data_IF_156435298929
#
_entry.id   IF_156435298929
#
_cell.length_a   1.000
_cell.length_b   1.000
_cell.length_c   1.000
_cell.angle_alpha   90.00
_cell.angle_beta   90.00
_cell.angle_gamma   90.00
#
_symmetry.space_group_name_H-M   'P 1'
#
loop_
_entity.id
_entity.type
_entity.pdbx_description
1 polymer ?
#
# COMPACT_ATOMS: atom_id res chain seq x y z
N UNK A 1 0.04 8.76 4.64
CA UNK A 1 -1.10 9.15 5.24
C UNK A 1 -2.27 8.65 4.72
N UNK A 2 -3.62 8.10 5.23
CA UNK A 2 -5.14 8.03 4.23
C UNK A 2 -5.85 9.19 4.34
N UNK A 3 -6.29 9.62 3.21
CA UNK A 3 -7.29 10.82 3.37
C UNK A 3 -8.44 10.54 2.32
N UNK A 4 -9.96 11.38 2.41
CA UNK A 4 -10.44 10.55 1.75
C UNK A 4 -11.17 12.25 0.69
N UNK A 5 -12.02 11.99 0.23
CA UNK A 5 -12.68 13.04 -1.02
C UNK A 5 -14.39 12.58 -0.82
N UNK A 6 -15.08 13.34 -0.91
CA UNK A 6 -16.41 12.90 -1.00
C UNK A 6 -17.28 13.89 -1.90
N UNK A 7 -18.32 13.09 -2.48
CA UNK A 7 -19.21 14.37 -3.67
C UNK A 7 -20.86 13.74 -2.79
N UNK A 8 -21.84 14.25 -3.46
CA UNK A 8 -23.41 13.82 -3.06
C UNK A 8 -23.44 12.31 -2.59
N UNK A 9 -22.80 11.85 -3.47
CA UNK A 9 -22.57 10.01 -3.42
C UNK A 9 -21.95 9.11 -2.90
N UNK A 10 -20.31 9.40 -3.02
CA UNK A 10 -19.47 8.55 -3.18
C UNK A 10 -18.17 9.16 -2.34
N UNK A 11 -17.55 7.96 -1.95
CA UNK A 11 -16.23 9.08 -0.91
C UNK A 11 -15.44 7.69 -1.58
N UNK A 12 -14.10 8.77 -1.76
CA UNK A 12 -12.85 8.20 -2.44
C UNK A 12 -11.85 7.87 -1.60
N UNK A 13 -11.41 7.18 -1.28
CA UNK A 13 -10.17 6.88 -0.49
C UNK A 13 -8.93 6.80 -1.29
N UNK A 14 -7.84 7.59 -0.86
CA UNK A 14 -6.37 7.83 -1.34
C UNK A 14 -5.81 7.51 -0.35
N UNK A 15 -4.29 7.16 -0.57
CA UNK A 15 -3.27 6.41 0.45
C UNK A 15 -1.82 7.20 -0.15
N UNK A 16 -1.38 8.40 0.78
CA UNK A 16 -0.15 9.38 0.67
C UNK A 16 0.82 8.08 0.98
N UNK A 17 1.94 8.15 -0.06
CA UNK A 17 3.06 7.55 -0.47
C UNK A 17 4.20 8.45 -0.37
N UNK A 18 4.50 9.03 0.81
CA UNK A 18 5.88 10.03 1.00
C UNK A 18 7.22 9.70 0.60
N UNK A 19 7.59 8.62 0.61
CA UNK A 19 8.35 7.80 0.29
C UNK A 19 8.17 6.86 -0.33
N UNK A 20 8.46 6.73 -1.92
CA UNK A 20 8.42 5.89 -3.24
C UNK A 20 9.49 5.90 -3.70
N UNK A 21 9.33 5.13 -4.98
CA UNK A 21 10.70 4.85 -6.06
C UNK A 21 10.71 6.25 -6.87
N UNK A 22 9.46 6.94 -6.73
CA UNK A 22 8.99 7.70 -7.85
C UNK A 22 9.07 8.92 -6.83
N UNK A 23 9.35 9.37 -5.35
CA UNK A 23 9.30 10.14 -4.98
C UNK A 23 7.66 10.51 -4.06
N UNK A 24 7.42 11.16 -3.88
CA UNK A 24 6.25 11.45 -3.14
C UNK A 24 5.07 11.22 -4.27
N UNK A 25 4.24 10.16 -3.78
CA UNK A 25 3.07 9.69 -4.75
C UNK A 25 1.68 10.03 -3.96
N UNK A 26 0.56 10.18 -4.57
CA UNK A 26 -1.00 9.68 -4.35
C UNK A 26 -1.63 8.78 -4.78
N UNK A 27 -1.82 7.15 -4.21
CA UNK A 27 -2.46 6.40 -4.62
C UNK A 27 -3.96 6.11 -4.43
N UNK A 28 -4.88 5.88 -5.57
CA UNK A 28 -6.20 5.73 -5.57
C UNK A 28 -6.19 4.21 -5.15
N UNK A 29 -6.98 3.79 -4.13
CA UNK A 29 -7.17 3.19 -3.00
C UNK A 29 -8.29 2.69 -3.52
N UNK A 30 -9.74 3.20 -3.33
CA UNK A 30 -11.28 2.77 -3.64
C UNK A 30 -12.07 3.82 -3.53
N UNK A 31 -13.33 3.87 -3.85
CA UNK A 31 -14.64 4.65 -3.76
C UNK A 31 -15.74 3.52 -3.05
N UNK A 32 -16.14 4.30 -1.81
CA UNK A 32 -17.34 3.40 -1.35
C UNK A 32 -18.54 4.84 -1.58
N UNK A 33 -19.66 4.06 -1.44
CA UNK A 33 -20.88 4.52 -1.72
C UNK A 33 -21.54 5.36 -0.08
N UNK A 34 -21.84 6.36 -0.53
CA UNK A 34 -22.57 7.18 0.84
C UNK A 34 -24.08 6.23 0.78
N UNK A 35 -24.26 5.37 1.97
CA UNK A 35 -25.39 5.28 2.64
C UNK A 35 -26.82 6.08 2.38
N UNK A 36 -26.71 7.36 2.43
CA UNK A 36 -27.62 8.33 2.65
C UNK A 36 -26.90 9.10 1.64
N UNK A 37 -27.82 10.26 0.48
CA UNK A 37 -27.22 11.02 -0.27
C UNK A 37 -27.61 12.23 0.02
N UNK A 38 -26.00 12.99 0.00
CA UNK A 38 -25.93 14.82 0.54
C UNK A 38 -25.41 14.49 1.91
N UNK A 39 -25.43 13.32 2.92
CA UNK A 39 -24.31 13.05 3.98
C UNK A 39 -22.96 13.59 4.08
N UNK A 40 -22.60 14.57 4.71
CA UNK A 40 -21.80 15.20 4.92
C UNK A 40 -20.61 14.18 6.04
N UNK A 41 -19.05 14.08 5.47
CA UNK A 41 -18.32 13.21 6.04
C UNK A 41 -17.76 14.00 7.09
N UNK A 42 -17.62 13.65 8.65
CA UNK A 42 -17.28 14.38 9.55
C UNK A 42 -16.07 13.62 10.18
N UNK A 43 -15.63 12.83 10.32
CA UNK A 43 -14.36 11.97 11.16
C UNK A 43 -14.42 10.52 10.32
N UNK A 44 -13.14 10.60 9.81
CA UNK A 44 -12.71 9.25 9.56
C UNK A 44 -11.47 8.38 10.75
N UNK A 45 -12.19 7.16 11.48
CA UNK A 45 -11.35 6.90 12.27
C UNK A 45 -10.94 4.90 11.65
N UNK A 46 -10.00 4.74 11.48
CA UNK A 46 -9.89 2.85 11.42
C UNK A 46 -10.71 2.80 10.60
N UNK A 47 -11.25 3.19 8.97
CA UNK A 47 -12.19 3.15 8.23
C UNK A 47 -13.60 2.94 8.56
N UNK A 48 -13.83 3.45 9.86
CA UNK A 48 -15.12 4.04 10.33
C UNK A 48 -14.96 5.82 10.08
N UNK A 49 -16.24 5.79 9.30
CA UNK A 49 -16.88 6.92 9.07
C UNK A 49 -18.00 7.47 9.78
N UNK A 50 -18.13 8.56 10.57
CA UNK A 50 -18.91 9.23 10.79
C UNK A 50 -19.71 10.43 10.17
N UNK A 51 -20.58 10.44 9.58
CA UNK A 51 -21.31 11.31 8.11
C UNK A 51 -22.34 11.83 8.91
N UNK A 52 -22.86 13.21 8.75
CA UNK A 52 -24.25 14.21 9.26
C UNK A 52 -25.28 14.21 8.21
N UNK A 53 -26.50 13.04 8.23
CA UNK A 53 -27.32 13.03 7.13
C UNK A 53 -28.12 15.01 7.20
N UNK A 54 -29.20 15.04 6.39
CA UNK A 54 -29.55 16.01 6.36
C UNK A 54 -30.56 16.43 7.41
N UNK A 55 -31.01 15.34 7.92
CA UNK A 55 -31.76 15.60 8.96
C UNK A 55 -31.25 16.19 10.41
N UNK A 56 -29.64 16.01 10.54
CA UNK A 56 -28.54 16.18 11.81
C UNK A 56 -29.04 15.26 12.37
N UNK A 57 -28.86 14.15 11.96
CA UNK A 57 -28.54 12.92 12.62
C UNK A 57 -26.93 12.18 11.90
N UNK A 58 -26.62 11.94 13.05
CA UNK A 58 -24.86 10.83 13.00
C UNK A 58 -25.34 9.61 12.86
N UNK A 59 -24.66 9.05 11.69
CA UNK A 59 -24.47 7.97 10.91
C UNK A 59 -23.34 7.42 11.14
N UNK A 60 -23.12 6.16 11.12
CA UNK A 60 -21.59 6.02 11.32
C UNK A 60 -21.18 4.65 9.82
N UNK A 61 -20.43 4.65 8.84
CA UNK A 61 -20.70 3.64 8.10
C UNK A 61 -18.93 3.38 7.60
N UNK A 62 -18.93 1.84 7.62
CA UNK A 62 -17.26 1.17 7.43
C UNK A 62 -16.99 1.47 5.67
N UNK A 63 -15.78 1.83 5.44
CA UNK A 63 -15.70 2.05 4.21
C UNK A 63 -15.24 0.72 3.86
N UNK A 64 -15.80 0.24 2.18
CA UNK A 64 -15.53 -0.54 1.91
C UNK A 64 -13.79 -1.04 1.30
N UNK A 65 -12.89 -0.06 1.40
CA UNK A 65 -11.77 0.36 1.54
C UNK A 65 -11.17 -0.30 2.56
N UNK A 66 -11.36 -0.43 3.73
CA UNK A 66 -11.29 -1.00 4.90
C UNK A 66 -11.96 -2.70 4.29
N UNK A 67 -12.24 -2.84 3.87
CA UNK A 67 -12.85 -4.29 3.77
C UNK A 67 -11.90 -5.43 3.87
N UNK A 68 -10.51 -4.94 4.10
CA UNK A 68 -9.28 -6.16 4.14
C UNK A 68 -8.94 -6.34 5.74
N UNK A 69 -9.50 -5.36 7.04
CA UNK A 69 -9.57 -5.85 7.93
C UNK A 69 -10.40 -7.16 8.27
N UNK A 70 -10.31 -7.72 8.76
CA UNK A 70 -11.02 -8.52 9.40
C UNK A 70 -12.34 -8.70 10.69
N UNK A 71 -13.15 -8.40 10.42
CA UNK A 71 -14.33 -8.46 11.53
C UNK A 71 -14.68 -9.37 11.91
N UNK A 72 -14.64 -10.46 11.56
CA UNK A 72 -14.49 -11.77 11.95
C UNK A 72 -14.06 -12.91 11.36
N UNK A 73 -13.58 -13.97 12.36
CA UNK A 73 -12.87 -15.08 12.03
C UNK A 73 -13.68 -16.27 11.07
N UNK A 74 -15.11 -15.92 10.71
CA UNK A 74 -15.67 -16.99 10.58
C UNK A 74 -16.36 -16.38 9.11
N UNK A 75 -15.64 -15.47 8.74
CA UNK A 75 -16.51 -15.61 7.44
C UNK A 75 -15.68 -16.08 5.99
N UNK A 76 -16.32 -16.78 5.31
CA UNK A 76 -15.98 -17.28 4.15
C UNK A 76 -15.79 -16.23 3.23
N UNK A 77 -14.56 -16.66 2.32
CA UNK A 77 -14.30 -15.70 1.39
C UNK A 77 -13.85 -16.16 0.05
N UNK A 78 -13.95 -15.87 -1.00
CA UNK A 78 -13.79 -16.42 -2.31
C UNK A 78 -12.22 -16.16 -2.23
N UNK A 79 -11.68 -16.99 -3.46
CA UNK A 79 -10.30 -16.19 -4.02
C UNK A 79 -10.34 -14.60 -4.33
N UNK A 80 -11.19 -14.67 -5.34
CA UNK A 80 -10.99 -12.54 -5.68
C UNK A 80 -11.45 -12.11 -4.54
N UNK A 81 -12.09 -12.14 -3.79
CA UNK A 81 -12.30 -11.98 -2.79
C UNK A 81 -10.59 -11.13 -1.69
N UNK A 82 -10.01 -12.48 -1.56
CA UNK A 82 -9.05 -12.47 -0.76
C UNK A 82 -7.51 -12.27 -1.93
N UNK A 83 -7.93 -11.71 -2.90
CA UNK A 83 -6.72 -11.15 -4.09
C UNK A 83 -7.46 -9.41 -4.04
N UNK A 84 -8.43 -9.09 -3.78
CA UNK A 84 -8.77 -8.05 -3.64
C UNK A 84 -8.55 -7.43 -2.38
N UNK A 85 -8.88 -8.12 -1.39
CA UNK A 85 -8.29 -7.59 0.09
C UNK A 85 -6.87 -7.23 0.16
N UNK A 86 -6.14 -8.37 -0.13
CA UNK A 86 -4.64 -8.16 -0.04
C UNK A 86 -4.00 -6.60 -0.90
N UNK A 87 -4.63 -6.61 -2.44
CA UNK A 87 -4.48 -5.42 -3.11
C UNK A 87 -4.92 -4.32 -1.83
N UNK A 88 -5.51 -4.01 -1.45
CA UNK A 88 -6.27 -3.09 -0.50
C UNK A 88 -5.56 -3.09 0.39
N UNK A 89 -4.94 -4.13 1.05
CA UNK A 89 -4.28 -3.65 2.29
C UNK A 89 -2.60 -3.44 2.04
N UNK A 90 -2.20 -3.82 0.80
CA UNK A 90 -0.82 -3.06 0.28
C UNK A 90 -1.02 -1.52 -0.19
N UNK A 91 -2.39 -0.94 -0.88
CA UNK A 91 -2.57 0.12 -1.17
C UNK A 91 -2.50 1.63 0.30
N UNK A 92 -3.31 0.54 1.19
CA UNK A 92 -3.54 1.40 2.58
C UNK A 92 -2.18 1.17 3.33
N UNK A 93 -0.84 0.24 3.07
CA UNK A 93 0.17 0.36 3.81
C UNK A 93 0.37 -0.69 4.62
N UNK A 94 -1.07 -1.23 4.72
CA UNK A 94 -1.35 -2.47 5.93
C UNK A 94 -0.72 -3.35 5.65
N UNK A 95 0.44 -3.43 5.78
CA UNK A 95 1.68 -4.59 5.58
C UNK A 95 1.79 -6.18 6.50
N UNK A 96 0.69 -5.84 7.31
CA UNK A 96 0.62 -7.01 8.39
C UNK A 96 -0.74 -7.60 7.63
N UNK A 97 -1.86 -7.12 7.49
CA UNK A 97 -3.06 -7.79 7.13
C UNK A 97 -2.51 -8.14 5.39
N UNK A 98 -1.90 -7.53 4.98
CA UNK A 98 -1.33 -8.04 3.21
C UNK A 98 -0.67 -9.03 3.38
N UNK A 99 0.42 -9.48 4.72
CA UNK A 99 1.32 -10.61 4.68
C UNK A 99 -0.12 -11.79 5.28
N UNK A 100 -0.72 -11.24 5.71
CA UNK A 100 -1.82 -12.20 6.46
C UNK A 100 -2.45 -12.83 4.73
N UNK A 101 -3.58 -12.23 4.26
CA UNK A 101 -3.84 -12.32 2.86
C UNK A 101 -3.02 -12.86 1.70
N UNK A 102 -1.74 -12.69 1.90
CA UNK A 102 -1.10 -13.32 0.78
C UNK A 102 -0.60 -14.92 1.52
N UNK A 103 -0.54 -15.17 3.14
CA UNK A 103 -0.42 -16.46 3.25
C UNK A 103 -1.77 -17.29 2.52
N UNK A 104 -2.66 -16.76 3.32
CA UNK A 104 -4.17 -16.92 3.14
C UNK A 104 -3.99 -17.97 1.11
N UNK A 105 -4.06 -16.92 0.60
CA UNK A 105 -3.75 -17.12 -0.81
C UNK A 105 -2.47 -18.12 -1.52
N UNK A 106 -1.58 -18.30 -0.32
CA UNK A 106 -0.70 -18.95 -0.90
C UNK A 106 -0.40 -19.26 -2.39
N UNK A 107 -0.50 -18.18 -2.94
CA UNK A 107 0.05 -17.88 -4.19
C UNK A 107 1.43 -17.11 -4.43
N UNK A 108 2.40 -17.58 -5.68
CA UNK A 108 3.47 -16.95 -5.94
C UNK A 108 3.33 -15.66 -6.33
N UNK A 109 2.66 -15.32 -7.80
CA UNK A 109 2.29 -13.65 -7.86
C UNK A 109 1.91 -13.13 -7.01
N UNK A 110 0.73 -13.59 -5.83
CA UNK A 110 0.51 -12.57 -5.14
C UNK A 110 1.13 -11.87 -4.11
N UNK A 111 2.49 -12.89 -3.75
CA UNK A 111 3.46 -12.69 -2.93
C UNK A 111 4.67 -11.71 -3.82
N UNK A 112 4.82 -12.02 -4.92
CA UNK A 112 5.44 -11.13 -5.71
C UNK A 112 5.01 -9.84 -5.95
N UNK A 113 4.00 -9.71 -6.23
CA UNK A 113 3.30 -8.26 -6.03
C UNK A 113 3.21 -7.65 -4.41
N UNK A 114 3.02 -8.36 -3.75
CA UNK A 114 3.08 -7.70 -2.33
C UNK A 114 5.07 -7.18 -2.14
N UNK A 115 5.58 -8.45 -2.69
CA UNK A 115 7.46 -7.67 -2.65
C UNK A 115 7.42 -6.36 -3.30
N UNK A 116 7.36 -6.64 -4.73
CA UNK A 116 7.54 -5.51 -5.55
C UNK A 116 6.80 -3.85 -5.24
N UNK A 117 5.61 -3.95 -3.98
CA UNK A 117 4.85 -3.09 -3.46
C UNK A 117 5.75 -2.31 -2.43
N UNK A 118 6.04 -3.32 -1.58
CA UNK A 118 7.68 -3.10 -0.68
C UNK A 118 8.75 -1.96 -1.43
N UNK A 119 9.45 -2.72 -1.81
CA UNK A 119 10.50 -2.11 -2.89
C UNK A 119 10.18 -1.07 -3.44
N UNK A 120 8.99 -0.80 -4.21
CA UNK A 120 8.39 0.15 -4.67
C UNK A 120 8.10 1.48 -3.60
N UNK A 121 7.64 1.07 -2.58
CA UNK A 121 7.12 2.03 -1.16
C UNK A 121 8.73 1.96 -0.32
N UNK A 122 9.99 1.68 -0.87
CA UNK A 122 11.15 1.81 -0.10
C UNK A 122 11.33 1.32 1.25
N UNK A 123 10.10 0.23 2.09
CA UNK A 123 10.26 -0.52 2.90
C UNK A 123 10.61 -1.76 3.13
N UNK A 124 12.08 -1.65 3.27
CA UNK A 124 12.69 -2.41 3.42
C UNK A 124 12.61 -3.89 4.41
N UNK A 125 12.18 -3.21 5.39
CA UNK A 125 12.22 -4.12 6.99
C UNK A 125 10.88 -4.95 6.62
N UNK A 126 10.13 -4.24 5.62
CA UNK A 126 8.85 -5.49 5.24
C UNK A 126 9.34 -6.54 4.14
N UNK A 127 10.23 -5.77 3.15
CA UNK A 127 10.59 -6.42 2.51
C UNK A 127 11.06 -7.66 2.74
N UNK A 128 12.41 -7.42 3.44
CA UNK A 128 13.12 -8.85 3.96
C UNK A 128 11.91 -9.77 4.62
N UNK A 129 11.28 -9.25 5.50
CA UNK A 129 10.00 -10.53 6.42
C UNK A 129 9.41 -11.26 4.94
N UNK A 130 9.10 -10.65 3.85
CA UNK A 130 8.44 -10.91 2.54
C UNK A 130 9.48 -12.10 2.10
N UNK A 131 10.38 -11.43 1.72
CA UNK A 131 11.61 -12.53 0.78
C UNK A 131 12.16 -13.22 1.34
N UNK A 132 12.06 -13.62 2.97
CA UNK A 132 12.20 -14.44 3.88
C UNK A 132 10.91 -15.57 3.82
N UNK A 133 9.81 -15.21 3.69
CA UNK A 133 8.68 -15.89 3.72
C UNK A 133 8.45 -16.84 2.70
N UNK A 134 9.08 -16.24 0.83
CA UNK A 134 8.75 -17.11 -0.07
C UNK A 134 10.63 -17.69 -0.16
N UNK A 135 11.70 -17.69 0.75
CA UNK A 135 12.54 -18.68 0.34
C UNK A 135 13.69 -17.79 -0.86
N UNK A 136 13.82 -16.56 -0.69
CA UNK A 136 14.32 -15.75 -1.55
C UNK A 136 15.92 -15.30 -0.87
N UNK A 137 16.78 -16.38 -0.61
CA UNK A 137 18.27 -15.97 0.12
C UNK A 137 18.54 -14.85 -0.30
N UNK A 138 18.63 -15.06 -1.96
CA UNK A 138 19.79 -13.93 -2.35
C UNK A 138 19.17 -12.15 -2.20
N UNK A 139 18.16 -12.09 -2.31
CA UNK A 139 17.04 -10.68 -1.97
C UNK A 139 17.07 -10.43 -0.49
N UNK A 140 17.10 -11.32 0.09
CA UNK A 140 16.74 -11.07 2.19
C UNK A 140 18.49 -10.39 2.23
N UNK A 141 19.56 -11.27 1.53
CA UNK A 141 20.83 -10.55 1.50
C UNK A 141 21.14 -9.33 1.47
N UNK A 142 20.98 -8.87 0.08
CA UNK A 142 21.27 -7.49 -0.68
C UNK A 142 20.10 -7.08 -0.17
N UNK A 143 19.44 -7.13 0.72
CA UNK A 143 18.20 -6.13 1.21
C UNK A 143 18.72 -5.53 2.88
N UNK A 144 19.85 -6.92 3.27
CA UNK A 144 19.99 -6.94 4.93
C UNK A 144 21.20 -5.59 4.40
N UNK A 145 22.18 -5.89 3.40
CA UNK A 145 23.22 -4.96 2.96
C UNK A 145 23.22 -3.74 2.89
N UNK A 146 22.09 -2.78 2.44
CA UNK A 146 20.95 -1.77 2.07
C UNK A 146 20.80 -1.79 3.02
N UNK A 147 20.03 -1.73 4.19
CA UNK A 147 19.20 -1.54 5.29
C UNK A 147 19.33 -0.27 5.47
N UNK A 148 20.57 -0.25 6.37
CA UNK A 148 21.28 1.22 6.58
C UNK A 148 21.17 2.10 5.84
N UNK A 149 21.39 2.14 4.76
CA UNK A 149 21.82 3.02 3.69
C UNK A 149 20.58 4.12 3.94
N UNK A 150 21.13 5.54 4.23
CA UNK A 150 19.87 6.40 4.68
C UNK A 150 19.46 7.75 3.43
N UNK A 151 20.23 6.99 2.27
CA UNK A 151 20.49 8.09 1.00
C UNK A 151 19.71 6.89 0.12
N UNK A 152 18.38 7.74 0.79
CA UNK A 152 16.72 7.19 -0.31
C UNK A 152 16.84 7.67 -1.83
N UNK A 153 17.70 8.37 -2.11
CA UNK A 153 18.07 8.62 -3.64
C UNK A 153 18.94 7.23 -4.16
N UNK A 154 19.74 7.37 -3.44
CA UNK A 154 20.46 5.99 -4.01
C UNK A 154 19.98 4.24 -3.62
N UNK A 155 19.23 4.21 -2.84
CA UNK A 155 18.30 2.98 -3.14
C UNK A 155 16.80 2.97 -3.75
N UNK A 156 16.96 4.36 -4.55
CA UNK A 156 16.18 4.19 -4.94
C UNK A 156 16.32 3.86 -6.96
N UNK A 157 17.91 4.55 -6.82
CA UNK A 157 18.36 4.07 -8.06
C UNK A 157 18.79 3.05 -8.44
N UNK A 158 19.20 2.03 -7.35
CA UNK A 158 19.05 0.76 -7.25
C UNK A 158 17.81 -0.28 -7.55
N UNK A 159 17.23 0.20 -6.90
CA UNK A 159 15.79 -0.30 -7.10
C UNK A 159 14.90 -0.31 -8.63
N UNK A 160 15.28 0.65 -8.67
CA UNK A 160 14.52 1.61 -10.69
C UNK A 160 15.55 0.88 -11.60
N UNK A 161 16.96 0.46 -11.28
CA UNK A 161 17.57 -0.45 -12.01
C UNK A 161 17.51 -1.95 -11.89
N UNK A 162 16.92 -2.33 -10.65
CA UNK A 162 16.62 -3.61 -10.70
C UNK A 162 14.74 -4.25 -11.18
N UNK A 163 14.17 -2.38 -11.63
CA UNK A 163 12.29 -2.79 -12.26
C UNK A 163 13.27 -2.25 -13.70
N UNK A 164 14.43 -2.48 -14.02
CA UNK A 164 14.72 -1.76 -15.47
C UNK A 164 14.00 -0.62 -16.04
N UNK A 165 13.82 0.19 -15.10
CA UNK A 165 13.41 1.79 -15.13
C UNK A 165 15.32 2.52 -15.30
N UNK A 166 16.01 2.23 -16.20
CA UNK A 166 17.22 2.60 -16.22
C UNK A 166 17.38 4.13 -16.22
N UNK A 167 16.29 5.06 -16.98
CA UNK A 167 16.05 6.66 -16.95
C UNK A 167 16.40 7.03 -15.31
N UNK A 168 15.34 6.87 -15.02
CA UNK A 168 15.47 7.17 -13.58
C UNK A 168 16.07 6.57 -12.54
N UNK A 169 17.17 5.35 -12.92
CA UNK A 169 18.29 4.92 -12.13
C UNK A 169 18.84 5.63 -12.60
N UNK A 170 19.50 6.09 -13.68
CA UNK A 170 20.47 7.36 -13.83
C UNK A 170 20.27 8.42 -13.29
N UNK A 171 18.78 9.20 -13.23
CA UNK A 171 18.89 10.02 -12.60
C UNK A 171 18.97 10.13 -11.22
N UNK A 172 18.62 9.42 -10.66
CA UNK A 172 19.01 9.20 -8.90
C UNK A 172 20.20 9.07 -8.44
N UNK A 173 21.24 8.31 -9.30
CA UNK A 173 22.55 8.04 -8.99
C UNK A 173 22.95 9.50 -9.49
N UNK A 174 22.73 10.03 -10.25
CA UNK A 174 23.11 11.53 -10.63
C UNK A 174 23.31 12.18 -9.46
N UNK A 175 21.69 12.07 -8.74
CA UNK A 175 21.18 13.01 -7.73
C UNK A 175 22.06 12.44 -6.17
N UNK A 176 22.39 11.34 -5.77
CA UNK A 176 22.77 10.96 -4.86
C UNK A 176 24.27 10.83 -4.76
N UNK A 177 25.13 11.52 -5.79
CA UNK A 177 26.65 12.03 -5.87
C UNK A 177 27.18 10.66 -6.27
N UNK A 178 26.40 9.57 -7.13
CA UNK A 178 27.26 8.47 -8.01
C UNK A 178 27.22 8.42 -8.93
N UNK A 179 27.71 8.82 -10.35
CA UNK A 179 28.27 9.68 -11.29
C UNK A 179 28.79 8.02 -12.17
N UNK A 180 29.59 7.88 -11.35
CA UNK A 180 29.96 6.11 -12.08
C UNK A 180 29.08 5.29 -12.36
N UNK A 181 27.96 5.27 -11.48
CA UNK A 181 26.87 4.02 -11.52
C UNK A 181 25.83 4.54 -12.04
N UNK A 182 25.66 5.64 -12.87
CA UNK A 182 24.60 6.27 -13.19
C UNK A 182 24.50 6.01 -15.59
#
# INVERSE_FOLDING_TARGET
WIFISFDSDSITTYSVYRDSLKGPQIMFVGTTRLPIFGSVPLVLNAGLLLLLDSGGKIVQTKLDTYGFLNDSTDQEYTLDDAVDRLSKAILMKRYDDAMFWAKQLNDSNEWNKLATALLYSLNIDYAIKVFREIGHSGMVMALEEIKHVEDKSLVSAHFAALFGDYDLAQELFLKCGCPLEA
#
